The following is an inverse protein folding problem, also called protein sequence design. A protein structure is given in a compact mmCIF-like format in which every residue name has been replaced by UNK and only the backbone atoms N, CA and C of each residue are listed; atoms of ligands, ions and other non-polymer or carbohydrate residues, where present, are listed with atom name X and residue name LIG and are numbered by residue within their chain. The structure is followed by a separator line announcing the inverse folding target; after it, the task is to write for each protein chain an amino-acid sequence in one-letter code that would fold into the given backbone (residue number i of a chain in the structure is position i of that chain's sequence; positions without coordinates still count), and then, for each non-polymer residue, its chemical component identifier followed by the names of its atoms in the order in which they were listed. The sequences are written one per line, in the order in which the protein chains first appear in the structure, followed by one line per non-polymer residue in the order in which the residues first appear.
data_IF_789764183304
#
_entry.id   IF_789764183304
#
_cell.length_a   1.000
_cell.length_b   1.000
_cell.length_c   1.000
_cell.angle_alpha   90.00
_cell.angle_beta   90.00
_cell.angle_gamma   90.00
#
_symmetry.space_group_name_H-M   'P 1'
#
loop_
_entity.id
_entity.type
_entity.pdbx_description
1 polymer ?
#
# COMPACT_ATOMS: atom_id res chain seq x y z
N UNK A 1 7.76 -4.96 -4.13
CA UNK A 1 7.57 -4.94 -2.85
C UNK A 1 8.73 -5.65 -2.36
N UNK A 2 9.21 -5.58 -1.25
CA UNK A 2 10.29 -6.21 -0.34
C UNK A 2 9.60 -7.46 0.86
N UNK A 3 8.70 -8.30 -0.25
CA UNK A 3 7.82 -9.07 0.57
C UNK A 3 8.45 -9.37 1.83
N UNK A 4 9.80 -10.37 1.69
CA UNK A 4 10.42 -11.12 3.05
C UNK A 4 10.49 -10.05 4.09
N UNK A 5 10.78 -8.95 4.01
CA UNK A 5 11.59 -8.19 4.34
C UNK A 5 10.96 -7.49 5.36
N UNK A 6 9.55 -6.69 4.47
CA UNK A 6 7.92 -6.31 5.19
C UNK A 6 7.73 -7.46 6.21
N UNK A 7 7.63 -8.12 5.62
CA UNK A 7 6.94 -9.07 6.51
C UNK A 7 7.79 -9.86 7.65
N UNK A 8 8.44 -9.73 7.92
CA UNK A 8 9.68 -9.81 9.05
C UNK A 8 10.05 -8.72 9.53
N UNK A 9 9.61 -7.10 8.88
CA UNK A 9 9.66 -6.08 10.36
C UNK A 9 8.34 -6.08 11.02
N UNK A 10 7.47 -6.76 9.86
CA UNK A 10 5.90 -6.12 10.82
C UNK A 10 5.84 -7.40 11.59
N UNK A 11 6.60 -8.72 11.57
CA UNK A 11 6.61 -9.86 12.92
C UNK A 11 7.25 -9.27 13.93
N UNK A 12 8.69 -8.49 13.61
CA UNK A 12 9.43 -7.50 15.04
C UNK A 12 8.30 -6.77 15.61
N UNK A 13 7.58 -6.15 14.66
CA UNK A 13 6.85 -5.18 15.17
C UNK A 13 5.20 -5.35 16.00
N UNK A 14 5.24 -6.86 16.35
CA UNK A 14 4.32 -7.40 17.25
C UNK A 14 2.88 -7.39 16.32
N UNK A 15 2.78 -7.31 14.92
CA UNK A 15 1.87 -7.37 14.11
C UNK A 15 1.55 -8.71 13.75
N UNK A 16 -0.25 -9.15 14.27
CA UNK A 16 -0.29 -10.09 14.19
C UNK A 16 -0.51 -11.01 12.67
N UNK A 17 -0.36 -12.60 12.92
CA UNK A 17 0.04 -13.13 11.17
C UNK A 17 -1.38 -12.69 10.24
N UNK A 18 -2.64 -12.40 10.96
CA UNK A 18 -3.84 -12.40 10.00
C UNK A 18 -3.62 -10.55 9.58
N UNK A 19 -3.37 -9.71 10.44
CA UNK A 19 -2.94 -8.90 9.63
C UNK A 19 -1.54 -8.20 8.72
N UNK A 20 -0.78 -9.54 8.99
CA UNK A 20 0.21 -9.19 7.98
C UNK A 20 -0.05 -10.07 6.68
N UNK A 21 -0.85 -10.50 6.71
CA UNK A 21 -1.39 -11.75 5.84
C UNK A 21 -2.16 -10.19 4.80
N UNK A 22 -2.94 -9.74 5.17
CA UNK A 22 -3.65 -8.64 4.92
C UNK A 22 -2.62 -7.70 4.05
N UNK A 23 -2.05 -6.54 5.00
CA UNK A 23 -1.20 -5.83 4.42
C UNK A 23 -0.13 -6.56 2.94
N UNK A 24 0.24 -7.40 3.37
CA UNK A 24 0.91 -8.24 2.14
C UNK A 24 -0.11 -8.15 1.01
N UNK A 25 -1.21 -8.95 1.00
CA UNK A 25 -2.21 -9.02 -0.29
C UNK A 25 -3.05 -7.88 -0.68
N UNK A 26 -3.07 -7.09 0.30
CA UNK A 26 -3.13 -5.15 -0.40
C UNK A 26 -2.36 -4.62 -1.00
N UNK A 27 -1.50 -4.85 -0.61
CA UNK A 27 -0.16 -4.41 -1.06
C UNK A 27 0.15 -5.00 -2.83
N UNK A 28 0.18 -6.40 -3.04
CA UNK A 28 0.24 -7.01 -4.11
C UNK A 28 -1.12 -6.54 -5.33
N UNK A 29 -2.10 -6.62 -4.23
CA UNK A 29 -3.41 -6.29 -5.02
C UNK A 29 -3.08 -5.14 -5.87
N UNK A 30 -2.41 -3.61 -5.28
CA UNK A 30 -2.43 -2.43 -5.55
C UNK A 30 -0.92 -2.75 -7.05
N UNK A 31 0.31 -3.60 -6.75
CA UNK A 31 0.94 -3.58 -7.49
C UNK A 31 0.54 -4.11 -8.64
N UNK A 32 -0.30 -5.25 -8.65
CA UNK A 32 -1.17 -5.85 -9.53
C UNK A 32 -1.79 -5.07 -11.14
N UNK A 33 -2.51 -4.18 -10.27
CA UNK A 33 -3.55 -3.43 -10.81
C UNK A 33 -2.78 -1.88 -11.32
N UNK A 34 -2.41 -1.04 -10.35
CA UNK A 34 -1.64 0.39 -10.54
C UNK A 34 -0.14 0.00 -11.34
N UNK A 35 0.73 -0.22 -10.12
CA UNK A 35 2.53 0.12 -10.26
C UNK A 35 3.11 -0.77 -9.04
N UNK A 36 4.54 -0.65 -9.16
CA UNK A 36 5.29 -1.30 -8.36
C UNK A 36 5.09 0.00 -6.85
N UNK A 37 5.27 -0.83 -6.06
CA UNK A 37 5.30 0.24 -4.52
C UNK A 37 6.00 0.69 -4.14
N UNK A 38 7.27 0.04 -4.66
CA UNK A 38 8.99 0.42 -4.51
C UNK A 38 9.22 1.82 -5.00
N UNK A 39 8.56 1.71 -6.60
CA UNK A 39 8.56 2.44 -7.67
C UNK A 39 7.96 3.78 -6.80
N UNK A 40 6.47 3.71 -6.60
CA UNK A 40 6.26 4.90 -5.78
C UNK A 40 6.58 5.10 -5.28
N UNK A 41 6.95 4.65 -3.81
CA UNK A 41 7.68 5.10 -2.67
C UNK A 41 9.24 5.90 -2.88
N UNK A 42 9.75 5.66 -4.14
CA UNK A 42 11.26 6.21 -4.73
C UNK A 42 11.03 7.55 -5.12
N UNK A 43 10.10 7.50 -6.13
CA UNK A 43 9.13 8.45 -6.87
C UNK A 43 8.40 9.85 -5.66
N UNK A 44 7.86 9.63 -4.84
CA UNK A 44 7.34 10.31 -4.41
C UNK A 44 6.51 10.41 -3.03
N UNK A 45 7.48 8.80 -1.86
CA UNK A 45 6.62 8.70 -0.89
C UNK A 45 5.53 7.89 -0.55
N UNK A 46 4.83 7.48 -2.00
CA UNK A 46 3.84 7.40 -2.41
C UNK A 46 2.05 8.42 -2.20
N UNK A 47 2.85 9.62 -2.26
CA UNK A 47 2.03 10.75 -1.87
C UNK A 47 0.92 10.71 -2.55
N UNK A 48 1.44 10.99 -4.35
CA UNK A 48 0.24 10.31 -5.32
C UNK A 48 -0.71 9.18 -5.52
N UNK A 49 -0.12 8.42 -4.96
CA UNK A 49 -0.88 7.53 -4.67
C UNK A 49 -2.03 7.13 -3.76
N UNK A 50 -1.92 8.06 -2.38
CA UNK A 50 -2.39 7.81 -1.54
C UNK A 50 -3.36 9.00 -1.77
N UNK A 51 -3.31 10.25 -2.28
CA UNK A 51 -4.23 11.43 -2.97
C UNK A 51 -5.20 10.37 -3.61
N UNK A 52 -4.77 9.81 -4.73
CA UNK A 52 -5.43 8.86 -5.95
C UNK A 52 -6.18 7.96 -5.11
N UNK A 53 -6.58 7.27 -4.17
CA UNK A 53 -7.02 6.73 -3.29
C UNK A 53 -8.10 7.47 -2.74
N UNK A 54 -7.27 8.41 -2.05
CA UNK A 54 -8.28 9.49 -1.57
C UNK A 54 -9.23 10.24 -2.26
N UNK A 55 -9.39 10.62 -3.27
CA UNK A 55 -10.30 10.82 -4.42
C UNK A 55 -11.30 10.15 -5.04
N UNK A 56 -11.44 8.44 -4.09
CA UNK A 56 -12.05 7.35 -4.60
C UNK A 56 -11.61 7.18 -5.50
N UNK A 57 -10.24 7.47 -6.43
CA UNK A 57 -9.81 6.62 -7.85
C UNK A 57 -10.19 7.12 -8.80
N UNK A 58 -10.56 8.71 -9.10
CA UNK A 58 -11.32 9.27 -10.11
C UNK A 58 -9.79 9.79 -11.01
N UNK A 59 -8.47 10.02 -10.14
CA UNK A 59 -7.75 11.06 -11.06
C UNK A 59 -7.30 9.74 -12.18
N UNK A 60 -6.91 10.43 -13.18
CA UNK A 60 -6.31 9.91 -14.16
C UNK A 60 -4.92 9.40 -14.04
N UNK A 61 -3.98 10.00 -12.95
CA UNK A 61 -2.87 9.49 -12.82
C UNK A 61 -2.45 8.42 -12.75
N UNK A 62 -3.65 6.82 -13.04
CA UNK A 62 -3.35 5.44 -13.34
C UNK A 62 -4.00 5.26 -14.24
N UNK A 63 -3.55 4.14 -15.43
CA UNK A 63 -4.23 3.40 -16.11
C UNK A 63 -5.35 3.00 -16.23
N UNK A 64 -5.12 2.38 -14.61
CA UNK A 64 -5.85 1.39 -14.99
C UNK A 64 -6.93 1.78 -13.01
N UNK A 65 -7.96 1.68 -12.46
CA UNK A 65 -8.59 1.86 -11.88
C UNK A 65 -9.60 0.71 -10.57
N UNK A 66 -9.44 1.26 -9.32
CA UNK A 66 -9.66 0.47 -8.67
C UNK A 66 -11.72 0.52 -8.43
N UNK A 67 -12.48 -0.78 -8.55
CA UNK A 67 -13.73 -0.39 -8.55
C UNK A 67 -14.07 -0.88 -6.91
N UNK A 68 -15.14 -1.17 -5.98
CA UNK A 68 -15.08 -1.42 -5.09
C UNK A 68 -16.85 -0.92 -5.05
N UNK A 69 -17.47 -1.73 -5.07
CA UNK A 69 -19.16 -1.85 -4.64
C UNK A 69 -19.56 -1.24 -3.27
N UNK A 70 -18.68 -1.51 -2.65
CA UNK A 70 -18.58 -0.31 -1.56
C UNK A 70 -17.65 0.58 -0.66
N UNK A 71 -17.11 1.66 -1.27
CA UNK A 71 -15.83 1.99 -1.76
C UNK A 71 -15.30 2.64 -0.27
N UNK A 72 -15.61 3.43 0.27
CA UNK A 72 -15.14 4.10 1.14
C UNK A 72 -14.45 3.63 2.17
N UNK A 73 -14.73 2.79 2.76
CA UNK A 73 -14.04 1.57 3.78
C UNK A 73 -12.67 0.67 3.05
N UNK A 74 -12.70 0.41 1.88
CA UNK A 74 -11.89 -0.10 0.97
C UNK A 74 -10.91 0.69 1.06
N UNK A 75 -10.94 1.82 0.27
CA UNK A 75 -10.21 2.67 0.01
C UNK A 75 -9.18 2.81 1.25
N UNK A 76 -9.88 3.25 2.36
CA UNK A 76 -9.24 3.17 3.48
C UNK A 76 -8.19 1.92 3.76
N UNK A 77 -8.46 0.94 3.89
CA UNK A 77 -7.95 -0.19 4.03
C UNK A 77 -6.22 -0.32 3.29
N UNK A 78 -6.45 0.17 2.10
CA UNK A 78 -5.49 -0.31 0.92
C UNK A 78 -4.76 1.12 1.42
N UNK A 79 -4.95 2.25 1.35
CA UNK A 79 -4.42 3.44 2.27
C UNK A 79 -3.71 3.05 3.25
N UNK A 80 -4.70 2.26 4.43
CA UNK A 80 -3.76 1.56 5.38
C UNK A 80 -2.47 0.90 5.06
N UNK A 81 -2.29 0.03 4.50
CA UNK A 81 -1.70 -0.55 3.72
C UNK A 81 0.00 -0.55 3.10
N UNK A 82 -0.67 0.92 2.55
CA UNK A 82 0.36 1.73 2.02
C UNK A 82 1.22 2.66 2.99
N UNK A 83 0.47 2.84 3.85
CA UNK A 83 1.30 3.58 5.06
C UNK A 83 2.45 2.77 5.74
N UNK A 84 1.66 1.81 5.68
CA UNK A 84 2.43 0.57 6.78
C UNK A 84 3.81 0.31 6.08
N UNK A 85 3.36 0.12 4.98
CA UNK A 85 4.75 -0.01 3.92
C UNK A 85 5.84 0.83 3.53
N UNK A 86 5.22 2.22 4.07
CA UNK A 86 5.92 3.30 3.89
C UNK A 86 7.09 3.52 4.89
N UNK A 87 6.11 3.22 6.26
CA UNK A 87 7.07 3.31 7.16
C UNK A 87 8.22 2.18 7.65
N UNK A 88 7.54 1.14 7.19
CA UNK A 88 8.73 -0.07 6.88
C UNK A 88 9.94 0.47 5.96
N UNK A 89 9.67 0.83 5.09
CA UNK A 89 10.84 1.19 4.18
C UNK A 89 11.64 3.12 4.89
N UNK A 90 10.86 3.65 5.35
CA UNK A 90 11.20 4.85 6.31
C UNK A 90 12.45 4.06 7.43
N UNK A 91 11.48 2.93 8.42
CA UNK A 91 12.88 2.37 9.20
C UNK A 91 14.12 1.80 8.47
N UNK A 92 14.39 1.56 7.23
CA UNK A 92 15.27 0.79 7.13
C UNK A 92 16.50 2.22 6.36
N UNK A 93 16.07 3.76 6.34
CA UNK A 93 16.79 4.55 6.25
C UNK A 93 17.03 5.20 7.40
N UNK A 94 17.60 5.25 8.57
CA UNK A 94 17.30 5.30 9.50
C UNK A 94 18.57 4.31 10.68
#
# INVERSE_FOLDING_TARGET
MKELDFRNWLNKNNISKKMQSDFISRIKQIEIKLSNIDYEYAKDKCSKLLEYFSSGCKNPTYTNSFEFKNTSTQYSVLKYAIKKYCSFLESEFN
#
